data_IF_082489795850
#
_entry.id   IF_082489795850
#
_cell.length_a   1.000
_cell.length_b   1.000
_cell.length_c   1.000
_cell.angle_alpha   90.00
_cell.angle_beta   90.00
_cell.angle_gamma   90.00
#
_symmetry.space_group_name_H-M   'P 1'
#
loop_
_entity.id
_entity.type
_entity.pdbx_description
1 polymer ?
#
# COMPACT_ATOMS: atom_id res chain seq x y z
N UNK A 1 -11.58 11.47 -29.22
CA UNK A 1 -11.88 10.56 -28.00
C UNK A 1 -11.42 10.97 -26.93
N UNK A 2 -12.33 11.08 -25.48
CA UNK A 2 -11.72 11.92 -24.34
C UNK A 2 -10.71 10.41 -24.04
N UNK A 3 -9.66 10.55 -23.64
CA UNK A 3 -8.93 9.50 -22.66
C UNK A 3 -9.83 8.93 -21.84
N UNK A 4 -10.34 7.45 -21.17
CA UNK A 4 -10.48 7.50 -20.10
C UNK A 4 -9.47 7.57 -19.08
N UNK A 5 -10.56 7.70 -17.87
CA UNK A 5 -9.73 8.28 -16.16
C UNK A 5 -9.82 6.59 -15.85
N UNK A 6 -8.68 6.38 -14.98
CA UNK A 6 -8.75 5.25 -13.93
C UNK A 6 -8.42 5.72 -12.58
N UNK A 7 -9.22 5.64 -11.10
CA UNK A 7 -8.62 6.08 -9.89
C UNK A 7 -7.87 5.22 -9.45
N UNK A 8 -6.61 5.94 -9.24
CA UNK A 8 -5.32 5.09 -8.33
C UNK A 8 -5.27 5.77 -6.87
N UNK A 9 -5.64 5.46 -6.20
CA UNK A 9 -5.46 5.62 -4.63
C UNK A 9 -4.10 5.17 -4.05
N UNK A 10 -3.51 5.47 -2.85
CA UNK A 10 -2.28 5.46 -2.07
C UNK A 10 -2.72 5.91 -0.80
N UNK A 11 -2.40 3.69 -0.07
CA UNK A 11 -3.07 3.32 1.09
C UNK A 11 -2.26 3.76 2.48
N UNK A 12 -0.77 3.47 1.80
CA UNK A 12 0.35 4.00 2.55
C UNK A 12 0.88 4.98 2.93
N UNK A 13 1.87 5.73 4.38
CA UNK A 13 1.42 6.95 4.63
C UNK A 13 2.64 7.55 3.85
N UNK A 14 3.58 6.37 3.28
CA UNK A 14 4.37 7.78 2.65
C UNK A 14 4.24 7.77 0.97
N UNK A 15 4.82 9.36 0.47
CA UNK A 15 4.49 9.43 -0.90
C UNK A 15 5.04 8.28 -1.79
N UNK A 16 4.45 8.37 -2.61
CA UNK A 16 4.69 7.55 -4.27
C UNK A 16 4.73 8.07 -5.32
N UNK A 17 5.89 8.42 -6.29
CA UNK A 17 6.06 9.34 -7.25
C UNK A 17 6.75 8.52 -8.30
N UNK A 18 6.51 9.08 -9.30
CA UNK A 18 6.27 8.35 -11.04
C UNK A 18 6.30 9.87 -11.48
N UNK A 19 7.58 9.31 -12.89
CA UNK A 19 7.36 10.31 -14.10
C UNK A 19 7.15 9.46 -15.14
N UNK A 20 6.01 9.90 -16.55
CA UNK A 20 5.43 9.40 -17.06
C UNK A 20 6.11 10.27 -18.64
N UNK A 21 6.57 9.63 -19.48
CA UNK A 21 7.01 9.93 -20.23
C UNK A 21 6.38 10.15 -21.26
N UNK A 22 5.42 10.91 -22.16
CA UNK A 22 4.92 10.92 -23.56
C UNK A 22 5.46 11.95 -24.12
N UNK A 23 5.47 11.22 -25.74
CA UNK A 23 6.17 12.26 -26.83
C UNK A 23 7.44 13.11 -26.83
N UNK A 24 7.97 12.25 -25.53
CA UNK A 24 9.57 13.42 -25.08
C UNK A 24 9.27 14.55 -23.68
N UNK A 25 7.97 14.63 -23.73
CA UNK A 25 7.86 15.23 -22.38
C UNK A 25 7.29 14.94 -21.17
N UNK A 26 8.18 14.82 -20.08
CA UNK A 26 8.08 14.30 -18.75
C UNK A 26 7.23 14.82 -17.68
N UNK A 27 6.14 13.73 -17.31
CA UNK A 27 5.41 14.64 -16.33
C UNK A 27 4.98 13.61 -14.80
N UNK A 28 5.14 14.85 -14.37
CA UNK A 28 4.97 13.61 -12.52
C UNK A 28 3.67 13.43 -12.35
N UNK A 29 3.75 11.97 -11.72
CA UNK A 29 2.56 11.67 -11.47
C UNK A 29 2.67 11.41 -9.86
N UNK A 30 2.37 12.26 -8.42
CA UNK A 30 2.75 12.16 -7.37
C UNK A 30 1.75 11.58 -6.51
N UNK A 31 1.40 10.71 -5.68
CA UNK A 31 0.46 10.66 -4.36
C UNK A 31 1.25 11.29 -3.04
N UNK A 32 0.70 11.62 -2.17
CA UNK A 32 1.21 12.60 -1.55
C UNK A 32 1.34 11.46 -0.47
N UNK A 33 0.68 10.33 -0.05
CA UNK A 33 0.06 8.93 1.01
C UNK A 33 -0.32 9.60 1.97
N UNK A 34 -1.40 8.54 2.75
CA UNK A 34 -2.48 8.40 3.65
C UNK A 34 -2.03 9.29 4.86
N UNK A 35 -3.13 10.04 5.18
CA UNK A 35 -2.51 11.00 6.26
C UNK A 35 -3.77 10.77 7.10
N UNK A 36 -4.06 9.90 8.23
CA UNK A 36 -5.02 9.68 9.05
C UNK A 36 -6.15 8.97 8.64
N UNK A 37 -7.40 9.45 8.40
CA UNK A 37 -8.22 8.65 7.73
C UNK A 37 -8.08 9.50 6.00
N UNK A 38 -7.84 10.34 5.35
CA UNK A 38 -7.31 10.47 4.32
C UNK A 38 -6.51 9.86 3.64
N UNK A 39 -6.99 8.87 2.07
CA UNK A 39 -6.22 8.29 0.63
C UNK A 39 -6.14 9.99 0.19
N UNK A 40 -4.69 9.81 0.01
CA UNK A 40 -4.61 10.37 -1.77
C UNK A 40 -5.03 9.29 -3.19
N UNK A 41 -6.63 10.06 -3.54
CA UNK A 41 -7.06 9.26 -4.62
C UNK A 41 -6.72 10.29 -6.12
N UNK A 42 -6.26 9.71 -7.03
CA UNK A 42 -5.83 10.31 -8.21
C UNK A 42 -6.86 9.78 -9.28
N UNK A 43 -7.30 11.17 -10.39
CA UNK A 43 -8.27 10.32 -11.42
C UNK A 43 -6.75 10.50 -12.67
N UNK A 44 -6.14 9.70 -13.18
CA UNK A 44 -4.86 9.44 -13.75
C UNK A 44 -5.33 9.09 -15.43
N UNK A 45 -4.81 9.07 -16.47
CA UNK A 45 -5.32 8.38 -17.59
C UNK A 45 -5.04 7.16 -17.68
N UNK A 46 -5.77 5.97 -18.47
CA UNK A 46 -5.88 4.82 -18.26
C UNK A 46 -4.34 4.46 -19.26
N UNK A 47 -3.43 4.72 -20.31
CA UNK A 47 -2.50 4.51 -20.78
C UNK A 47 -1.52 5.15 -19.55
N UNK A 48 -1.66 5.86 -18.45
CA UNK A 48 -0.91 5.89 -17.61
C UNK A 48 -0.72 5.21 -16.46
N UNK A 49 -1.88 4.25 -16.17
CA UNK A 49 -2.58 3.26 -15.51
C UNK A 49 -1.95 1.76 -15.98
N UNK A 50 -1.78 1.56 -17.38
CA UNK A 50 -1.31 0.35 -18.15
C UNK A 50 0.26 0.68 -17.92
N UNK A 51 0.67 1.69 -18.57
CA UNK A 51 2.38 1.91 -18.16
C UNK A 51 3.04 1.44 -17.15
N UNK A 52 2.31 1.87 -15.93
CA UNK A 52 2.65 1.77 -14.33
C UNK A 52 2.72 -0.12 -13.93
N UNK A 53 1.60 -0.37 -14.44
CA UNK A 53 1.47 -1.99 -14.83
C UNK A 53 2.94 -2.67 -15.17
N UNK A 54 2.77 -1.95 -16.68
CA UNK A 54 3.81 -2.76 -17.25
C UNK A 54 5.56 -1.95 -16.86
N UNK A 55 5.90 -1.22 -16.25
CA UNK A 55 7.15 -0.46 -16.36
C UNK A 55 7.57 0.07 -14.76
N UNK A 56 6.28 -0.72 -13.70
CA UNK A 56 6.95 -0.07 -12.87
C UNK A 56 6.21 -1.47 -11.60
N UNK A 57 6.85 -1.56 -10.26
CA UNK A 57 6.02 -2.39 -9.44
C UNK A 57 4.41 -1.39 -8.57
N UNK A 58 4.50 -0.75 -9.16
CA UNK A 58 3.39 0.26 -8.12
C UNK A 58 2.16 -0.60 -7.77
N UNK A 59 1.47 -1.29 -8.99
CA UNK A 59 0.82 -2.69 -8.23
C UNK A 59 0.60 -3.31 -7.65
N UNK A 60 2.09 -4.25 -7.71
CA UNK A 60 2.96 -5.49 -6.91
C UNK A 60 3.20 -5.23 -5.56
N UNK A 61 4.05 -4.37 -5.44
CA UNK A 61 4.26 -3.98 -4.19
C UNK A 61 3.45 -3.31 -3.49
N UNK A 62 1.80 -3.25 -3.97
CA UNK A 62 0.59 -2.69 -3.19
C UNK A 62 1.06 -0.89 -2.89
N UNK A 63 2.13 -0.68 -3.86
CA UNK A 63 2.04 0.97 -3.19
C UNK A 63 1.02 1.54 -3.86
N UNK A 64 0.27 1.23 -5.44
CA UNK A 64 -0.69 2.42 -5.50
C UNK A 64 -2.21 0.95 -5.56
N UNK A 65 -3.58 1.30 -6.09
CA UNK A 65 -4.49 -0.09 -5.49
C UNK A 65 -5.08 1.63 -6.56
N UNK A 66 -5.83 0.31 -7.43
CA UNK A 66 -6.84 0.81 -8.34
C UNK A 66 -8.04 0.44 -7.91
N UNK A 67 -8.83 1.88 -7.83
CA UNK A 67 -10.36 1.68 -7.17
C UNK A 67 -11.28 1.27 -8.40
N UNK A 68 -11.82 0.04 -8.17
CA UNK A 68 -12.58 -0.49 -8.92
C UNK A 68 -14.36 -0.03 -9.13
N UNK A 69 -14.39 0.81 -9.42
CA UNK A 69 -15.14 1.75 -9.43
C UNK A 69 -16.24 1.69 -11.13
N UNK A 70 -15.14 0.94 -11.94
CA UNK A 70 -16.08 1.49 -13.29
C UNK A 70 -15.61 -0.27 -13.54
N UNK A 71 -16.64 -0.98 -14.65
CA UNK A 71 -16.13 -2.11 -15.48
C UNK A 71 -14.45 -2.17 -16.27
N UNK A 72 -14.47 -0.72 -16.84
CA UNK A 72 -12.92 -0.72 -16.75
C UNK A 72 -12.21 -0.91 -15.84
N UNK A 73 -12.19 -0.30 -14.90
CA UNK A 73 -11.44 -0.49 -13.78
C UNK A 73 -11.37 -1.89 -13.23
N UNK A 74 -11.99 -2.52 -13.22
CA UNK A 74 -12.05 -3.86 -13.08
C UNK A 74 -11.76 -4.73 -13.80
N UNK A 75 -11.72 -4.54 -15.13
CA UNK A 75 -11.28 -5.47 -16.29
C UNK A 75 -9.85 -5.06 -16.05
N UNK A 76 -9.32 -3.53 -15.89
CA UNK A 76 -7.52 -3.29 -15.56
C UNK A 76 -6.97 -4.19 -14.67
N UNK A 77 -7.88 -4.65 -13.83
CA UNK A 77 -7.67 -5.16 -12.42
C UNK A 77 -7.69 -7.00 -12.64
N UNK A 78 -8.34 -7.14 -12.85
CA UNK A 78 -8.83 -8.71 -13.34
C UNK A 78 -7.37 -9.18 -13.96
N UNK A 79 -6.62 -8.43 -15.19
CA UNK A 79 -5.84 -8.69 -16.01
C UNK A 79 -4.10 -8.78 -15.30
N UNK A 80 -4.49 -7.77 -14.08
CA UNK A 80 -3.15 -8.30 -13.25
C UNK A 80 -2.59 -9.12 -12.43
N UNK A 81 -1.47 -10.02 -13.04
CA UNK A 81 -1.10 -11.12 -12.04
C UNK A 81 -0.77 -11.21 -10.72
N UNK A 82 -1.46 -12.25 -10.40
CA UNK A 82 -1.69 -12.79 -8.43
C UNK A 82 -2.11 -11.50 -8.26
N UNK A 83 -3.21 -10.46 -8.67
CA UNK A 83 -3.90 -9.48 -8.17
C UNK A 83 -4.83 -10.42 -6.53
N UNK A 84 -5.04 -11.35 -6.70
CA UNK A 84 -5.94 -11.94 -5.34
C UNK A 84 -4.83 -11.88 -3.75
N UNK A 85 -3.49 -12.62 -4.45
CA UNK A 85 -2.79 -12.20 -3.38
C UNK A 85 -2.44 -10.71 -3.18
N UNK A 86 -2.24 -10.35 -4.00
CA UNK A 86 -2.10 -8.35 -3.72
C UNK A 86 -2.84 -8.18 -2.77
N UNK A 87 -4.42 -8.52 -3.39
CA UNK A 87 -5.58 -7.61 -2.51
C UNK A 87 -5.77 -8.04 -1.05
N UNK A 88 -5.29 -9.60 -0.72
CA UNK A 88 -5.37 -10.15 0.74
C UNK A 88 -4.09 -9.24 1.42
N UNK A 89 -3.32 -8.21 0.74
CA UNK A 89 -1.69 -7.68 1.36
C UNK A 89 -2.32 -6.05 1.82
N UNK A 90 -3.26 -5.75 1.04
CA UNK A 90 -3.92 -4.37 1.32
C UNK A 90 -4.46 -3.56 2.50
N UNK A 91 -3.87 -3.39 3.46
CA UNK A 91 -4.40 -2.72 4.70
C UNK A 91 -4.06 -1.21 3.78
N UNK A 92 -5.61 -0.80 4.92
CA UNK A 92 -5.58 1.30 5.03
C UNK A 92 -4.57 1.27 6.48
N UNK A 93 -4.47 2.61 6.57
CA UNK A 93 -4.42 2.87 8.16
C UNK A 93 -4.86 2.70 9.13
N UNK A 94 -6.40 2.56 8.71
CA UNK A 94 -7.40 2.26 10.03
C UNK A 94 -7.38 0.79 9.93
N UNK A 95 -7.34 0.08 9.34
CA UNK A 95 -7.31 -1.74 9.05
C UNK A 95 -6.08 -2.02 10.27
N UNK A 96 -5.00 -1.29 9.57
CA UNK A 96 -3.52 -1.64 10.54
C UNK A 96 -3.70 -1.12 11.93
N UNK A 97 -4.78 0.02 12.16
CA UNK A 97 -4.44 0.77 13.75
C UNK A 97 -5.61 -0.06 14.20
N UNK A 98 -6.54 -0.98 13.65
CA UNK A 98 -7.37 -1.54 14.49
C UNK A 98 -7.11 -3.21 14.09
N UNK A 99 -5.67 -3.49 13.33
CA UNK A 99 -5.74 -4.55 13.73
C UNK A 99 -4.58 -5.06 15.39
N UNK A 100 -3.57 -3.76 14.98
CA UNK A 100 -2.81 -3.55 16.01
C UNK A 100 -3.43 -2.81 17.42
N UNK A 101 -4.20 -2.23 17.78
CA UNK A 101 -5.07 -2.28 18.91
C UNK A 101 -5.83 -3.45 19.57
N UNK A 102 -5.75 -4.56 18.71
CA UNK A 102 -6.56 -5.49 19.21
C UNK A 102 -5.79 -6.16 20.34
N UNK A 103 -6.76 -7.75 20.69
CA UNK A 103 -5.45 -8.30 21.61
C UNK A 103 -4.35 -9.06 20.37
N UNK A 104 -3.79 -9.62 21.51
CA UNK A 104 -2.04 -10.02 20.98
C UNK A 104 -2.19 -11.36 19.74
N UNK A 105 -3.30 -11.92 20.37
CA UNK A 105 -3.73 -13.44 19.35
C UNK A 105 -4.36 -13.43 18.35
N UNK A 106 -5.09 -12.47 18.11
CA UNK A 106 -6.08 -12.23 17.31
C UNK A 106 -4.88 -11.31 16.02
N UNK A 107 -4.43 -10.41 16.39
CA UNK A 107 -3.24 -9.33 16.42
C UNK A 107 -2.12 -10.62 15.24
N UNK A 108 -1.92 -11.35 15.70
CA UNK A 108 -0.85 -12.46 15.51
C UNK A 108 -1.45 -12.93 14.04
N UNK A 109 -2.57 -13.58 14.39
CA UNK A 109 -3.21 -14.21 13.14
C UNK A 109 -3.42 -13.62 11.88
N UNK A 110 -3.74 -11.90 12.31
CA UNK A 110 -3.97 -11.69 11.19
C UNK A 110 -3.49 -11.17 10.08
N UNK A 111 -1.69 -10.69 11.13
CA UNK A 111 -0.31 -10.43 10.14
C UNK A 111 0.13 -11.86 9.49
N UNK A 112 -0.08 -12.83 10.21
CA UNK A 112 0.67 -13.90 9.58
C UNK A 112 -0.36 -13.94 8.32
N UNK A 113 -1.13 -13.37 7.83
CA UNK A 113 -1.47 -13.71 6.47
C UNK A 113 -1.00 -12.68 5.70
N UNK A 114 0.11 -12.16 6.10
CA UNK A 114 0.42 -10.27 4.95
C UNK A 114 1.87 -11.09 4.75
N UNK A 115 2.13 -11.32 3.27
CA UNK A 115 2.70 -11.68 2.79
C UNK A 115 3.89 -10.84 2.27
N UNK A 116 3.33 -9.90 1.79
CA UNK A 116 4.85 -8.84 1.07
C UNK A 116 5.27 -7.68 2.26
N UNK A 117 6.29 -8.13 2.14
CA UNK A 117 7.56 -7.11 2.49
C UNK A 117 7.16 -5.32 2.35
N UNK A 118 6.44 -4.88 2.03
CA UNK A 118 6.47 -3.34 1.95
C UNK A 118 5.00 -3.10 2.60
N UNK A 119 4.30 -4.12 2.81
CA UNK A 119 3.16 -4.12 3.65
C UNK A 119 3.57 -4.17 5.21
N UNK A 120 4.30 -5.37 5.60
CA UNK A 120 4.89 -5.28 6.71
C UNK A 120 5.45 -4.15 6.98
N UNK A 121 6.88 -3.49 6.14
CA UNK A 121 7.00 -2.40 6.81
C UNK A 121 6.56 -1.00 6.63
N UNK A 122 5.14 -0.76 5.76
CA UNK A 122 4.17 -0.14 6.29
C UNK A 122 3.59 -0.62 7.50
N UNK A 123 2.97 -1.72 8.04
CA UNK A 123 2.52 -2.07 9.35
C UNK A 123 3.83 -1.58 10.63
N UNK A 124 5.01 -2.22 10.51
CA UNK A 124 5.78 -1.57 11.28
C UNK A 124 5.86 -0.17 11.64
N UNK A 125 5.76 0.58 10.66
CA UNK A 125 5.89 2.66 10.73
C UNK A 125 4.75 2.46 11.19
N UNK A 126 3.26 2.22 11.29
CA UNK A 126 2.39 2.56 11.81
C UNK A 126 2.26 1.74 13.54
N UNK A 127 2.72 0.81 13.54
CA UNK A 127 3.18 0.66 15.13
C UNK A 127 4.27 1.65 15.84
N UNK A 128 5.03 1.62 14.69
CA UNK A 128 5.69 3.26 15.79
C UNK A 128 5.45 4.41 15.91
N UNK A 129 4.78 4.93 14.96
CA UNK A 129 4.18 5.50 15.28
C UNK A 129 2.75 6.13 16.24
N UNK A 130 2.05 4.79 16.51
CA UNK A 130 1.09 4.91 17.81
C UNK A 130 1.45 4.65 19.05
N UNK A 131 2.82 4.19 18.74
CA UNK A 131 3.39 4.11 20.08
C UNK A 131 3.08 2.91 20.66
N UNK A 132 3.21 1.62 19.81
CA UNK A 132 2.81 0.24 20.45
C UNK A 132 4.13 0.11 21.95
N UNK A 133 3.53 0.30 23.11
CA UNK A 133 4.32 0.34 24.68
C UNK A 133 4.45 -1.46 25.01
N UNK A 134 3.66 -2.77 24.81
CA UNK A 134 4.03 -3.80 24.81
C UNK A 134 5.13 -4.25 24.05
N UNK A 135 5.74 -4.62 25.14
CA UNK A 135 7.51 -5.68 24.53
C UNK A 135 6.96 -6.76 23.59
N UNK A 136 6.15 -7.32 24.25
CA UNK A 136 5.68 -8.49 23.24
C UNK A 136 5.17 -8.41 22.17
N UNK A 137 4.18 -7.64 22.22
CA UNK A 137 3.83 -6.57 20.52
C UNK A 137 4.96 -6.61 19.24
N UNK A 138 6.10 -5.94 19.98
CA UNK A 138 7.22 -5.09 19.79
C UNK A 138 8.05 -6.55 19.28
N UNK A 139 8.59 -7.19 19.77
CA UNK A 139 9.04 -8.32 20.11
C UNK A 139 8.55 -9.48 18.63
N UNK A 140 7.59 -9.68 18.25
CA UNK A 140 6.63 -9.90 17.43
C UNK A 140 6.31 -9.50 16.04
N UNK A 141 6.34 -7.98 16.17
CA UNK A 141 6.61 -7.34 14.83
C UNK A 141 7.65 -7.46 14.08
N UNK A 142 8.63 -6.81 14.99
CA UNK A 142 9.72 -7.03 14.90
C UNK A 142 10.68 -8.39 13.66
N UNK A 143 10.62 -9.99 14.76
CA UNK A 143 10.68 -11.10 14.11
C UNK A 143 9.57 -11.26 12.96
N UNK A 144 8.49 -11.07 12.38
CA UNK A 144 7.28 -11.32 11.41
C UNK A 144 7.92 -10.34 10.18
N UNK A 145 8.57 -8.85 11.02
CA UNK A 145 8.85 -8.31 9.71
C UNK A 145 10.30 -8.47 9.35
N UNK A 146 11.13 -9.46 10.07
CA UNK A 146 12.30 -9.87 9.53
C UNK A 146 13.34 -8.96 9.99
N UNK A 147 13.06 -7.90 10.63
CA UNK A 147 14.16 -6.22 10.96
C UNK A 147 14.39 -6.89 12.82
N UNK A 148 15.45 -6.03 13.32
CA UNK A 148 15.75 -5.78 14.56
C UNK A 148 14.56 -5.24 15.20
N UNK A 149 14.12 -5.13 16.55
CA UNK A 149 13.08 -4.36 17.70
C UNK A 149 13.70 -2.95 17.57
N UNK A 150 15.05 -2.65 17.76
CA UNK A 150 16.07 -1.43 17.72
C UNK A 150 15.64 -0.69 16.49
N UNK A 151 15.85 -1.35 15.08
CA UNK A 151 15.32 -0.74 14.11
C UNK A 151 14.35 0.04 13.68
N UNK A 152 13.47 -0.80 14.90
CA UNK A 152 11.74 -0.40 13.98
C UNK A 152 11.02 0.78 15.23
N UNK A 153 11.72 0.44 16.70
CA UNK A 153 10.88 0.92 17.70
C UNK A 153 12.21 1.64 18.56
N UNK A 154 13.55 1.58 18.56
CA UNK A 154 14.25 2.38 18.67
C UNK A 154 14.39 3.88 17.81
N UNK A 155 15.30 4.76 18.18
CA UNK A 155 15.43 6.29 17.66
C UNK A 155 16.71 5.90 17.39
#
# INVERSE_FOLDING_TARGET
MEENKIKVARYKNLSYGVYYEDQGIRKPYIWSGSKGKLIDTKEIPETVVNWLIQNSNAFDDAELVIIEDTEQAKEIVGNIENIEEIKENIYTRKQVEEILAGNFMKMKSDLEKVTLKTEKDFICRIAKEIGIDSVGKQKFLAEWAGKKREVIFEE
#
